data_IF_388804674178
#
_entry.id   IF_388804674178
#
_cell.length_a   1.000
_cell.length_b   1.000
_cell.length_c   1.000
_cell.angle_alpha   90.00
_cell.angle_beta   90.00
_cell.angle_gamma   90.00
#
_symmetry.space_group_name_H-M   'P 1'
#
loop_
_entity.id
_entity.type
_entity.pdbx_description
1 polymer ?
#
# COMPACT_ATOMS: atom_id res chain seq x y z
N UNK A 1 13.70 43.05 52.67
CA UNK A 1 12.53 42.28 52.22
C UNK A 1 12.50 41.77 50.73
N UNK A 2 14.09 41.00 50.34
CA UNK A 2 14.45 40.49 48.97
C UNK A 2 14.49 39.09 49.48
N UNK A 3 14.55 38.77 50.20
CA UNK A 3 14.75 37.28 50.26
C UNK A 3 13.87 36.27 49.86
N UNK A 4 12.54 36.35 50.26
CA UNK A 4 11.55 35.56 50.29
C UNK A 4 10.65 35.88 48.60
N UNK A 5 11.36 36.47 48.21
CA UNK A 5 10.83 36.65 46.98
C UNK A 5 11.25 36.35 45.49
N UNK A 6 12.59 35.91 46.14
CA UNK A 6 13.46 34.88 45.53
C UNK A 6 13.50 33.26 45.72
N UNK A 7 12.92 33.28 46.58
CA UNK A 7 12.57 31.56 47.10
C UNK A 7 10.99 31.34 46.20
N UNK A 8 10.40 32.72 45.92
CA UNK A 8 8.71 32.23 45.43
C UNK A 8 8.92 31.69 43.83
N UNK A 9 10.14 33.19 43.38
CA UNK A 9 10.87 32.97 42.06
C UNK A 9 11.35 31.78 41.16
N UNK A 10 12.07 30.99 42.02
CA UNK A 10 12.58 29.86 42.30
C UNK A 10 12.00 28.82 42.18
N UNK A 11 11.14 28.74 42.86
CA UNK A 11 9.49 27.66 43.15
C UNK A 11 9.06 27.72 41.95
N UNK A 12 8.39 29.05 41.64
CA UNK A 12 7.62 28.86 39.86
C UNK A 12 8.34 28.18 38.89
N UNK A 13 9.79 28.80 38.59
CA UNK A 13 10.56 28.38 37.40
C UNK A 13 10.57 26.72 37.62
N UNK A 14 10.32 26.26 39.40
CA UNK A 14 10.66 24.58 38.91
C UNK A 14 9.21 24.07 38.61
N UNK A 15 8.30 24.90 39.00
CA UNK A 15 6.97 24.33 39.12
C UNK A 15 6.82 24.08 37.25
N UNK A 16 6.79 25.32 36.49
CA UNK A 16 7.23 25.34 35.23
C UNK A 16 7.58 24.37 34.06
N UNK A 17 8.85 23.82 35.09
CA UNK A 17 10.14 22.96 34.27
C UNK A 17 8.76 21.57 34.41
N UNK A 18 8.25 21.26 35.32
CA UNK A 18 8.06 19.91 35.86
C UNK A 18 6.28 19.45 35.24
N UNK A 19 5.94 20.59 34.37
CA UNK A 19 4.46 21.02 33.78
C UNK A 19 4.65 20.88 32.18
N UNK A 20 6.08 20.59 31.66
CA UNK A 20 5.59 20.11 30.58
C UNK A 20 6.31 18.49 29.95
N UNK A 21 6.80 18.12 31.08
CA UNK A 21 7.40 16.63 30.73
C UNK A 21 6.85 15.64 30.85
N UNK A 22 5.22 16.15 30.86
CA UNK A 22 4.36 14.55 30.99
C UNK A 22 2.85 14.23 30.36
N UNK A 23 3.06 15.15 29.02
CA UNK A 23 2.03 15.50 28.04
C UNK A 23 2.28 14.78 26.79
N UNK A 24 3.71 13.84 26.03
CA UNK A 24 3.84 13.96 25.32
C UNK A 24 4.41 12.07 24.95
N UNK A 25 4.01 11.39 26.12
CA UNK A 25 3.71 9.99 25.94
C UNK A 25 2.31 8.83 26.25
N UNK A 26 1.62 9.82 25.71
CA UNK A 26 0.34 9.00 25.79
C UNK A 26 -0.55 8.92 24.42
N UNK A 27 -0.21 9.55 23.50
CA UNK A 27 -0.27 9.45 21.92
C UNK A 27 0.88 8.60 21.08
N UNK A 28 1.29 7.20 20.78
CA UNK A 28 -0.06 6.00 19.98
C UNK A 28 0.07 5.11 20.79
N UNK A 29 -0.62 4.30 21.20
CA UNK A 29 -0.06 2.91 21.84
C UNK A 29 -1.32 1.86 20.30
N UNK A 30 -2.20 2.54 19.52
CA UNK A 30 -3.13 2.00 18.25
C UNK A 30 -2.39 2.05 17.28
N UNK A 31 -1.72 2.89 16.48
CA UNK A 31 -0.72 2.96 15.33
C UNK A 31 0.51 1.71 15.25
N UNK A 32 0.90 1.23 16.36
CA UNK A 32 1.67 -0.02 16.53
C UNK A 32 1.08 -1.09 16.13
N UNK A 33 0.12 -1.41 16.15
CA UNK A 33 -0.64 -2.94 16.21
C UNK A 33 -0.62 -3.42 14.62
N UNK A 34 -0.79 -2.43 13.60
CA UNK A 34 -0.58 -2.75 12.14
C UNK A 34 0.59 -3.28 11.79
N UNK A 35 1.47 -3.22 12.39
CA UNK A 35 2.90 -3.26 11.64
C UNK A 35 3.39 -4.87 12.37
N UNK A 36 2.89 -5.14 13.69
CA UNK A 36 3.16 -6.21 14.24
C UNK A 36 3.51 -7.76 13.35
N UNK A 37 4.78 -8.02 12.74
CA UNK A 37 4.79 -9.23 12.14
C UNK A 37 4.41 -9.32 10.96
N UNK A 38 5.08 -8.01 10.36
CA UNK A 38 4.70 -7.84 8.39
C UNK A 38 6.13 -7.50 8.01
N UNK A 39 7.06 -7.82 8.28
CA UNK A 39 8.30 -7.56 8.60
C UNK A 39 8.68 -6.43 8.87
N UNK A 40 9.65 -5.79 9.40
CA UNK A 40 9.89 -4.86 10.49
C UNK A 40 10.73 -3.62 9.57
N UNK A 41 10.94 -4.18 7.76
CA UNK A 41 12.14 -3.17 7.32
C UNK A 41 10.72 -2.69 5.76
N UNK A 42 9.56 -3.02 6.00
CA UNK A 42 8.68 -2.23 4.74
C UNK A 42 8.05 -1.51 4.91
N UNK A 43 7.61 -0.46 4.41
CA UNK A 43 6.94 0.67 4.27
C UNK A 43 5.63 0.07 3.93
N UNK A 44 4.95 -0.04 5.03
CA UNK A 44 3.62 -0.32 4.64
C UNK A 44 2.70 0.68 4.56
N UNK A 45 1.75 0.81 4.14
CA UNK A 45 0.34 2.07 3.42
C UNK A 45 -0.35 1.79 4.51
N UNK A 46 -1.01 2.49 5.61
CA UNK A 46 -1.64 2.26 6.47
C UNK A 46 -3.12 2.63 5.84
N UNK A 47 -3.52 2.96 4.85
CA UNK A 47 -4.69 3.09 4.26
C UNK A 47 -4.63 2.69 3.04
N UNK A 48 -5.80 2.57 1.86
CA UNK A 48 -6.17 2.58 0.90
C UNK A 48 -6.19 3.46 -0.04
N UNK A 49 -6.37 4.60 -0.05
CA UNK A 49 -5.90 5.46 -0.59
C UNK A 49 -5.02 6.69 -0.33
N UNK A 50 -3.92 5.89 0.79
CA UNK A 50 -2.67 6.58 0.74
C UNK A 50 -2.08 5.39 -0.14
N UNK A 51 -2.21 3.77 -0.16
CA UNK A 51 -1.35 3.11 -1.18
C UNK A 51 -1.70 3.73 -2.48
N UNK A 52 -3.14 4.20 -2.76
CA UNK A 52 -3.24 4.15 -4.40
C UNK A 52 -2.41 5.68 -4.73
N UNK A 53 -2.01 6.66 -3.69
CA UNK A 53 -1.69 7.82 -4.40
C UNK A 53 -0.18 7.30 -3.87
N UNK A 54 0.51 6.50 -3.14
CA UNK A 54 1.62 6.12 -3.00
C UNK A 54 2.30 5.54 -4.39
N UNK A 55 1.56 4.37 -5.19
CA UNK A 55 1.39 3.87 -6.02
C UNK A 55 1.56 4.60 -7.71
N UNK A 56 0.57 5.58 -7.49
CA UNK A 56 0.46 6.52 -8.61
C UNK A 56 1.61 7.51 -8.47
N UNK A 57 2.37 7.71 -7.23
CA UNK A 57 3.51 9.20 -6.77
C UNK A 57 4.59 8.30 -7.82
N UNK A 58 4.93 7.43 -7.04
CA UNK A 58 6.21 6.62 -7.09
C UNK A 58 5.97 5.84 -8.63
N UNK A 59 5.29 5.40 -9.24
CA UNK A 59 5.13 4.57 -10.20
C UNK A 59 5.25 3.12 -9.88
N UNK A 60 4.66 2.44 -9.28
CA UNK A 60 5.11 1.45 -9.12
C UNK A 60 3.77 0.40 -8.28
N UNK A 61 3.61 -0.68 -8.15
CA UNK A 61 2.58 -1.46 -8.20
C UNK A 61 1.89 -1.38 -6.77
N UNK A 62 0.76 -1.12 -6.51
CA UNK A 62 0.57 -1.42 -5.28
C UNK A 62 -0.10 -3.37 -5.84
N UNK A 63 0.54 -3.85 -4.18
CA UNK A 63 0.50 -5.01 -3.75
C UNK A 63 -1.04 -5.19 -2.49
N UNK A 64 -2.49 -5.07 -2.70
CA UNK A 64 -3.52 -5.15 -1.58
C UNK A 64 -3.68 -6.92 -1.07
N UNK A 65 -3.29 -6.80 0.03
CA UNK A 65 -3.35 -8.11 0.65
C UNK A 65 -4.89 -7.95 1.58
N UNK A 66 -5.47 -9.37 1.53
CA UNK A 66 -6.11 -9.30 2.51
C UNK A 66 -6.16 -10.95 3.01
N UNK A 67 -6.08 -10.11 4.84
CA UNK A 67 -5.13 -11.38 5.37
C UNK A 67 -6.14 -11.05 6.98
N UNK A 68 -6.65 -12.33 6.99
CA UNK A 68 -7.29 -11.74 8.65
C UNK A 68 -6.33 -12.12 9.80
N UNK A 69 -6.19 -11.46 10.76
CA UNK A 69 -5.56 -11.67 12.00
C UNK A 69 -5.88 -13.07 12.61
N UNK A 70 -7.06 -13.32 12.93
CA UNK A 70 -7.71 -14.56 13.63
C UNK A 70 -7.50 -15.46 12.65
N UNK A 71 -6.48 -15.77 11.90
CA UNK A 71 -7.09 -16.48 11.05
C UNK A 71 -5.94 -17.68 11.08
N UNK A 72 -5.79 -19.32 10.98
CA UNK A 72 -4.75 -20.15 11.04
C UNK A 72 -3.87 -20.05 9.86
N UNK A 73 -4.32 -20.46 8.47
CA UNK A 73 -4.46 -20.24 7.17
C UNK A 73 -3.44 -18.74 7.44
N UNK A 74 -3.98 -17.49 7.29
CA UNK A 74 -3.32 -16.16 7.11
C UNK A 74 -2.05 -15.95 7.68
N UNK A 75 -2.15 -16.27 9.33
CA UNK A 75 -0.94 -16.13 10.16
C UNK A 75 0.23 -17.28 9.29
N UNK A 76 0.06 -18.75 8.91
CA UNK A 76 0.84 -19.41 8.39
C UNK A 76 1.31 -18.87 7.49
N UNK A 77 0.80 -18.43 6.29
CA UNK A 77 1.02 -17.18 5.01
C UNK A 77 2.15 -16.11 5.27
N UNK A 78 1.60 -15.36 6.32
CA UNK A 78 2.25 -14.28 6.75
C UNK A 78 3.49 -14.62 7.24
N UNK A 79 4.09 -15.96 8.10
CA UNK A 79 4.91 -16.29 8.37
C UNK A 79 6.03 -16.84 6.84
N UNK A 80 5.38 -17.03 6.48
CA UNK A 80 6.25 -17.89 4.85
C UNK A 80 6.36 -16.05 4.34
N UNK A 81 5.71 -15.97 3.91
CA UNK A 81 6.14 -14.48 3.49
C UNK A 81 7.07 -13.26 3.77
N UNK A 82 7.40 -13.76 4.59
CA UNK A 82 8.32 -13.01 5.91
C UNK A 82 9.79 -13.70 5.71
N UNK A 83 9.28 -14.61 6.12
CA UNK A 83 10.77 -15.60 5.78
C UNK A 83 11.56 -15.37 4.56
N UNK A 84 11.08 -15.27 3.37
CA UNK A 84 11.23 -15.14 1.93
C UNK A 84 11.64 -13.70 1.78
N UNK A 85 13.31 -13.93 2.04
CA UNK A 85 14.52 -12.46 1.65
C UNK A 85 13.73 -12.09 -0.02
N UNK A 86 13.63 -13.10 -1.33
CA UNK A 86 13.75 -12.70 -2.28
C UNK A 86 12.19 -11.80 -2.30
N UNK A 87 10.93 -12.09 -1.81
CA UNK A 87 9.42 -11.31 -1.59
C UNK A 87 9.89 -10.00 -1.19
N UNK A 88 10.72 -10.03 -0.06
CA UNK A 88 11.08 -9.26 0.85
C UNK A 88 11.63 -8.07 -0.16
N UNK A 89 12.78 -8.08 -0.62
CA UNK A 89 13.42 -7.25 -1.48
C UNK A 89 12.35 -6.87 -2.51
N UNK A 90 11.83 -7.91 -3.11
CA UNK A 90 11.13 -6.89 -3.90
C UNK A 90 10.05 -6.06 -3.56
N UNK A 91 9.52 -6.39 -2.55
CA UNK A 91 8.44 -5.47 -1.99
C UNK A 91 8.84 -4.34 -1.81
N UNK A 92 10.05 -4.03 -1.16
CA UNK A 92 10.58 -2.91 -0.65
C UNK A 92 10.85 -2.22 -2.10
N UNK A 93 11.76 -2.62 -2.98
CA UNK A 93 12.67 -1.88 -4.10
C UNK A 93 11.60 -1.39 -5.13
N UNK A 94 10.56 -2.76 -5.27
CA UNK A 94 9.83 -2.09 -6.35
C UNK A 94 8.03 -2.00 -6.40
N UNK A 95 7.45 -2.20 -4.75
CA UNK A 95 5.86 -2.04 -4.54
C UNK A 95 5.43 -0.95 -3.54
N UNK A 96 4.62 -0.56 -3.81
CA UNK A 96 3.76 -0.35 -2.54
C UNK A 96 2.75 -1.41 -1.96
N UNK A 97 2.94 -1.49 -0.99
CA UNK A 97 1.85 -2.77 0.34
C UNK A 97 0.94 -2.44 1.34
N UNK A 98 -0.12 -2.70 0.80
CA UNK A 98 -1.15 -2.75 1.67
C UNK A 98 -1.84 -3.55 2.40
N UNK A 99 -2.14 -4.07 3.20
CA UNK A 99 -2.58 -5.18 4.38
C UNK A 99 -4.11 -4.07 4.32
N UNK A 100 -5.25 -5.21 3.83
CA UNK A 100 -6.54 -4.87 4.12
C UNK A 100 -7.16 -6.00 5.22
N UNK A 101 -7.10 -5.55 6.59
CA UNK A 101 -7.86 -6.18 7.75
C UNK A 101 -9.27 -6.55 7.96
N UNK A 102 -10.18 -5.67 6.68
CA UNK A 102 -11.41 -5.88 6.84
C UNK A 102 -11.86 -5.68 5.05
N UNK A 103 -12.70 -6.21 5.29
CA UNK A 103 -13.47 -6.64 3.49
C UNK A 103 -13.84 -5.52 3.35
N UNK A 104 -13.82 -5.32 1.72
CA UNK A 104 -13.94 -4.05 1.08
C UNK A 104 -15.42 -4.69 -0.06
N UNK A 105 -16.04 -3.58 0.31
CA UNK A 105 -17.13 -3.17 -0.57
C UNK A 105 -17.64 -3.23 -1.86
N UNK A 106 -15.82 -3.27 -2.43
CA UNK A 106 -15.47 -2.89 -3.82
C UNK A 106 -15.51 -4.31 -4.87
N UNK A 107 -16.58 -4.33 -5.39
CA UNK A 107 -16.39 -5.35 -6.02
C UNK A 107 -14.89 -5.87 -7.49
N UNK A 108 -14.01 -4.84 -7.64
CA UNK A 108 -12.71 -5.26 -8.07
C UNK A 108 -12.05 -5.78 -7.15
N UNK A 109 -11.86 -5.38 -5.98
CA UNK A 109 -11.30 -6.34 -5.06
C UNK A 109 -11.61 -7.59 -4.82
N UNK A 110 -12.90 -8.09 -5.23
CA UNK A 110 -13.64 -9.43 -4.34
C UNK A 110 -13.82 -10.67 -5.45
N UNK A 111 -13.56 -10.74 -7.27
CA UNK A 111 -14.27 -10.19 -8.49
C UNK A 111 -14.28 -12.11 -8.52
N UNK A 112 -14.37 -12.61 -7.34
CA UNK A 112 -14.39 -14.10 -7.02
C UNK A 112 -14.61 -14.71 -5.46
N UNK A 113 -14.86 -13.82 -5.01
CA UNK A 113 -15.42 -14.16 -3.61
C UNK A 113 -14.40 -13.49 -2.46
N UNK A 114 -14.55 -13.78 -1.45
CA UNK A 114 -14.26 -12.81 -0.10
C UNK A 114 -13.51 -14.54 1.02
N UNK A 115 -12.56 -14.72 0.21
CA UNK A 115 -11.59 -15.36 1.31
C UNK A 115 -10.49 -14.75 1.15
N UNK A 116 -9.59 -15.48 2.26
CA UNK A 116 -8.77 -15.39 2.72
C UNK A 116 -7.85 -16.36 2.62
N UNK A 117 -6.10 -16.65 2.40
CA UNK A 117 -5.31 -14.94 2.02
C UNK A 117 -5.96 -15.44 0.56
N UNK A 118 -5.94 -13.98 0.32
CA UNK A 118 -5.98 -13.26 -0.95
C UNK A 118 -4.86 -12.04 -1.52
N UNK A 119 -4.16 -12.29 -2.11
CA UNK A 119 -3.35 -11.27 -2.64
C UNK A 119 -3.64 -10.59 -4.37
N UNK A 120 -3.96 -9.27 -4.27
CA UNK A 120 -4.12 -8.69 -5.90
C UNK A 120 -3.51 -7.23 -6.15
N UNK A 121 -3.11 -7.65 -7.18
CA UNK A 121 -1.98 -6.52 -7.49
C UNK A 121 -3.16 -5.73 -8.77
N UNK A 122 -2.52 -4.19 -8.46
CA UNK A 122 -2.99 -3.06 -9.05
C UNK A 122 -2.16 -2.15 -9.53
N UNK A 123 -2.14 -1.57 -10.89
CA UNK A 123 -1.37 -0.62 -11.58
C UNK A 123 -1.16 0.74 -11.58
N UNK A 124 -0.42 1.52 -11.03
CA UNK A 124 -0.69 2.85 -11.04
C UNK A 124 -1.58 3.92 -11.96
N UNK A 125 -2.03 3.32 -12.80
CA UNK A 125 -3.19 3.43 -13.48
C UNK A 125 -4.27 3.43 -12.52
N UNK A 126 -4.47 2.36 -11.57
CA UNK A 126 -5.59 2.49 -10.77
C UNK A 126 -6.62 1.54 -11.11
N UNK A 127 -5.89 0.37 -11.92
CA UNK A 127 -6.57 -0.55 -12.71
C UNK A 127 -6.31 -2.05 -11.80
N UNK A 128 -6.87 -2.63 -11.21
CA UNK A 128 -6.99 -4.33 -10.97
C UNK A 128 -6.39 -4.99 -11.96
N UNK A 129 -5.69 -5.60 -11.74
CA UNK A 129 -4.93 -6.78 -12.53
C UNK A 129 -5.43 -8.11 -12.47
N UNK A 130 -6.17 -8.52 -13.53
CA UNK A 130 -7.09 -9.79 -13.38
C UNK A 130 -6.39 -10.59 -14.23
N UNK A 131 -5.42 -10.07 -15.03
CA UNK A 131 -4.56 -11.36 -15.55
C UNK A 131 -3.44 -11.93 -14.86
N UNK A 132 -3.32 -11.67 -13.55
CA UNK A 132 -2.00 -12.02 -12.78
C UNK A 132 -3.00 -12.88 -11.65
N UNK A 133 -3.21 -13.89 -11.92
CA UNK A 133 -4.06 -15.06 -11.13
C UNK A 133 -3.26 -15.92 -10.65
N UNK A 134 -3.18 -16.59 -9.42
CA UNK A 134 -2.68 -17.67 -8.04
C UNK A 134 -2.47 -18.97 -9.43
N UNK A 135 -2.87 -20.15 -8.40
CA UNK A 135 -2.72 -21.48 -9.07
C UNK A 135 -3.88 -21.85 -8.98
N UNK A 136 -4.97 -21.77 -8.32
CA UNK A 136 -6.56 -22.27 -8.24
C UNK A 136 -7.31 -21.66 -8.73
N UNK A 137 -8.43 -22.28 -9.65
CA UNK A 137 -9.25 -21.68 -10.69
C UNK A 137 -10.55 -21.77 -9.80
N UNK A 138 -11.11 -22.01 -8.88
CA UNK A 138 -11.75 -21.68 -7.03
C UNK A 138 -11.42 -20.01 -6.77
N UNK A 139 -9.88 -20.08 -7.11
CA UNK A 139 -10.03 -18.70 -5.99
C UNK A 139 -8.59 -18.42 -6.93
N UNK A 140 -8.80 -17.98 -8.04
CA UNK A 140 -7.79 -17.28 -8.51
C UNK A 140 -6.96 -16.19 -8.00
N UNK A 141 -6.72 -15.37 -6.68
CA UNK A 141 -6.00 -14.65 -6.17
C UNK A 141 -5.29 -15.07 -4.81
N UNK A 142 -6.33 -16.50 -4.90
CA UNK A 142 -5.24 -17.39 -3.31
C UNK A 142 -4.22 -17.59 -3.69
N UNK A 143 -3.30 -18.16 -2.19
CA UNK A 143 -2.33 -18.06 -2.42
C UNK A 143 -1.75 -19.39 -0.99
N UNK A 144 -1.09 -20.41 -0.83
CA UNK A 144 -0.88 -21.29 -0.26
C UNK A 144 0.18 -20.78 0.03
N UNK A 145 1.15 -21.16 1.54
CA UNK A 145 2.25 -21.08 1.89
C UNK A 145 3.19 -21.93 0.89
N UNK A 146 3.01 -22.99 -0.13
CA UNK A 146 3.36 -23.83 -1.09
C UNK A 146 3.38 -22.91 -2.03
N UNK A 147 3.00 -21.92 -2.30
CA UNK A 147 2.84 -21.00 -3.25
C UNK A 147 3.53 -19.85 -3.31
N UNK A 148 4.64 -19.91 -2.57
CA UNK A 148 5.51 -18.56 -2.63
C UNK A 148 6.00 -18.33 -3.85
N UNK A 149 6.52 -19.41 -4.50
CA UNK A 149 7.68 -19.54 -5.58
C UNK A 149 6.25 -19.09 -6.99
N UNK A 150 5.29 -18.83 -6.91
CA UNK A 150 4.26 -19.08 -7.90
C UNK A 150 3.94 -17.11 -7.56
N UNK A 151 3.67 -16.20 -6.35
CA UNK A 151 3.40 -15.68 -5.60
C UNK A 151 5.25 -14.79 -6.82
N UNK A 152 6.02 -15.10 -6.53
CA UNK A 152 7.19 -14.43 -6.66
C UNK A 152 7.18 -14.30 -8.28
N UNK A 153 6.72 -14.95 -8.90
CA UNK A 153 6.79 -14.99 -10.42
C UNK A 153 5.40 -14.06 -10.60
N UNK A 154 4.33 -14.30 -10.11
CA UNK A 154 3.39 -13.23 -10.24
C UNK A 154 3.89 -12.05 -10.03
N UNK A 155 4.46 -11.32 -8.85
CA UNK A 155 5.24 -10.28 -8.22
C UNK A 155 5.86 -10.05 -10.03
N UNK A 156 6.97 -10.88 -10.34
CA UNK A 156 7.78 -10.50 -11.72
C UNK A 156 6.63 -10.04 -12.53
N UNK A 157 5.58 -10.18 -12.59
CA UNK A 157 5.39 -10.74 -13.97
C UNK A 157 4.21 -8.75 -13.75
N UNK A 158 3.85 -8.71 -12.52
CA UNK A 158 3.03 -7.05 -12.10
C UNK A 158 4.25 -6.72 -12.32
N UNK A 159 5.38 -6.09 -12.17
CA UNK A 159 6.76 -5.60 -12.37
C UNK A 159 7.02 -5.15 -14.12
N UNK A 160 6.76 -6.24 -14.73
CA UNK A 160 6.90 -6.32 -16.04
C UNK A 160 6.25 -5.64 -17.04
N UNK A 161 4.97 -5.56 -16.25
CA UNK A 161 3.47 -5.25 -16.79
C UNK A 161 3.55 -3.63 -16.70
N UNK A 162 4.17 -3.13 -15.61
CA UNK A 162 4.26 -1.75 -15.78
C UNK A 162 5.44 -1.21 -16.87
N UNK A 163 6.46 -1.47 -16.72
CA UNK A 163 7.14 -0.82 -17.81
C UNK A 163 6.44 -1.16 -19.05
N UNK A 164 5.64 -1.79 -19.51
CA UNK A 164 5.00 -1.83 -21.08
C UNK A 164 4.11 -0.58 -20.86
N UNK A 165 3.28 -0.43 -19.62
CA UNK A 165 2.12 0.27 -19.57
C UNK A 165 2.81 1.94 -19.65
N UNK A 166 3.81 1.98 -18.88
CA UNK A 166 4.19 3.33 -19.29
C UNK A 166 5.22 3.39 -20.56
N UNK A 167 5.52 2.44 -21.69
CA UNK A 167 6.41 2.69 -23.02
C UNK A 167 4.83 3.31 -23.71
N UNK A 168 3.85 2.61 -23.55
CA UNK A 168 2.66 2.34 -24.92
C UNK A 168 2.60 3.64 -24.69
N UNK A 169 2.63 4.41 -22.99
CA UNK A 169 1.81 5.76 -23.10
C UNK A 169 2.50 7.10 -23.72
N UNK A 170 3.97 6.66 -24.27
CA UNK A 170 4.82 7.90 -24.95
C UNK A 170 5.20 7.78 -26.09
N UNK A 171 4.33 6.96 -27.21
CA UNK A 171 3.63 7.28 -28.17
C UNK A 171 2.47 7.34 -28.75
N UNK A 172 1.94 8.32 -28.57
CA UNK A 172 0.90 8.68 -28.79
C UNK A 172 1.34 9.13 -30.22
N UNK A 173 0.28 8.59 -31.16
CA UNK A 173 0.48 9.31 -32.70
C UNK A 173 -0.34 10.80 -32.74
N UNK A 174 0.97 11.80 -33.17
CA UNK A 174 0.17 12.77 -33.26
C UNK A 174 -0.56 12.63 -35.12
N UNK A 175 -1.79 12.56 -34.68
CA UNK A 175 -2.98 12.43 -35.87
C UNK A 175 -3.40 13.85 -36.16
N UNK A 176 -2.28 14.67 -36.83
CA UNK A 176 -2.88 16.02 -37.69
C UNK A 176 -4.00 15.62 -38.76
N UNK A 177 -5.04 16.14 -38.12
CA UNK A 177 -6.54 15.97 -38.87
C UNK A 177 -6.78 17.63 -38.88
N UNK A 178 -5.97 17.73 -40.52
CA UNK A 178 -6.41 19.12 -41.48
C UNK A 178 -7.85 19.16 -41.43
N UNK A 179 -7.76 20.95 -40.78
CA UNK A 179 -9.50 21.10 -41.12
C UNK A 179 -9.65 20.98 -42.65
N UNK A 180 -10.94 21.44 -43.37
CA UNK A 180 -11.35 21.80 -44.20
C UNK A 180 -11.91 23.25 -44.13
N UNK A 181 -11.37 23.98 -45.66
CA UNK A 181 -11.47 25.91 -45.23
C UNK A 181 -12.89 25.94 -45.82
N UNK A 182 -13.36 27.06 -44.84
CA UNK A 182 -14.62 27.77 -45.30
C UNK A 182 -14.64 28.35 -46.71
N UNK A 183 -15.85 27.96 -47.54
CA UNK A 183 -16.20 28.82 -48.11
C UNK A 183 -17.67 29.05 -48.07
N UNK A 184 -17.43 30.37 -48.10
CA UNK A 184 -19.47 31.28 -48.68
C UNK A 184 -19.56 31.09 -50.03
N UNK A 185 -20.91 31.17 -50.06
CA UNK A 185 -21.60 31.82 -50.94
C UNK A 185 -23.05 31.83 -50.73
N UNK A 186 -23.12 33.47 -51.55
CA UNK A 186 -24.35 34.26 -51.38
C UNK A 186 -25.49 33.18 -51.83
N UNK A 187 -26.68 33.96 -50.93
CA UNK A 187 -28.27 34.24 -51.80
C UNK A 187 -28.41 35.22 -50.61
#
# INVERSE_FOLDING_TARGET
>A
MTRAAASLVLVLVLVALMGVASVVSWFEPQLLLCLAGWGDQLNWAQTYEEALFLSRSRNKPLMVLFLLEDCPRSQAFKQAFNENDKIQRILDEDFVVFNMMQETVDQHLSPDGQYVPRIIFVDPSMTVRDDIIGRYSNRLYGYEVEDMNVLLENMKKAKKLLKVSAVSRRTTPTSTHSLPESTAAEV
#
